data_IF_869350078146
#
_entry.id   IF_869350078146
#
_cell.length_a   1.000
_cell.length_b   1.000
_cell.length_c   1.000
_cell.angle_alpha   90.00
_cell.angle_beta   90.00
_cell.angle_gamma   90.00
#
_symmetry.space_group_name_H-M   'P 1'
#
loop_
_entity.id
_entity.type
_entity.pdbx_description
1 polymer ?
#
# COMPACT_ATOMS: atom_id res chain seq x y z
N UNK A 1 -4.43 33.76 -8.13
CA UNK A 1 -3.02 32.56 -7.93
C UNK A 1 -3.77 31.17 -8.86
N UNK A 2 -3.19 31.14 -10.54
CA UNK A 2 -3.76 30.20 -11.43
C UNK A 2 -3.64 28.86 -10.36
N UNK A 3 -4.37 27.95 -10.63
CA UNK A 3 -4.44 26.18 -10.51
C UNK A 3 -3.30 25.95 -11.30
N UNK A 4 -2.27 25.05 -10.86
CA UNK A 4 -1.46 23.97 -11.23
C UNK A 4 -2.12 23.23 -12.72
N UNK A 5 -1.37 23.66 -13.68
CA UNK A 5 -1.87 22.74 -15.00
C UNK A 5 -1.45 21.25 -15.00
N UNK A 6 -2.09 20.37 -15.29
CA UNK A 6 -1.95 18.61 -15.29
C UNK A 6 -0.13 18.42 -15.56
N UNK A 7 -0.33 19.27 -16.37
CA UNK A 7 1.52 18.85 -16.75
C UNK A 7 2.79 19.10 -15.68
N UNK A 8 2.49 20.44 -15.02
CA UNK A 8 2.99 20.99 -13.76
C UNK A 8 2.97 20.04 -12.76
N UNK A 9 1.56 19.43 -12.32
CA UNK A 9 1.75 18.51 -11.59
C UNK A 9 2.70 17.19 -11.80
N UNK A 10 2.45 16.91 -13.05
CA UNK A 10 3.17 15.67 -13.65
C UNK A 10 4.78 16.16 -13.45
N UNK A 11 4.90 17.43 -13.56
CA UNK A 11 6.45 17.39 -13.26
C UNK A 11 6.88 17.57 -12.13
N UNK A 12 6.33 18.30 -11.28
CA UNK A 12 6.13 18.08 -9.81
C UNK A 12 6.41 16.51 -9.03
N UNK A 13 5.64 15.92 -9.74
CA UNK A 13 5.78 14.17 -9.30
C UNK A 13 7.10 13.77 -9.79
N UNK A 14 7.59 13.96 -10.90
CA UNK A 14 9.15 13.19 -11.59
C UNK A 14 10.09 13.80 -10.87
N UNK A 15 10.24 14.95 -10.31
CA UNK A 15 10.94 16.00 -10.10
C UNK A 15 11.05 15.46 -7.98
N UNK A 16 10.07 14.75 -7.59
CA UNK A 16 10.13 14.35 -6.46
C UNK A 16 10.09 13.37 -6.00
N UNK A 17 10.01 12.46 -7.29
CA UNK A 17 10.45 10.90 -7.14
C UNK A 17 11.75 11.11 -7.26
N UNK A 18 12.25 12.21 -8.07
CA UNK A 18 14.04 11.48 -8.55
C UNK A 18 14.70 11.91 -7.59
N UNK A 19 14.02 12.62 -6.23
CA UNK A 19 15.52 12.99 -5.23
C UNK A 19 14.50 13.03 -4.08
N UNK A 20 13.34 12.75 -3.39
CA UNK A 20 12.84 12.23 -1.66
C UNK A 20 11.44 11.98 -2.08
N UNK A 21 11.48 10.88 -1.67
CA UNK A 21 10.66 10.24 -0.65
C UNK A 21 9.49 10.23 0.43
N UNK A 22 8.69 9.72 -0.23
CA UNK A 22 6.87 9.31 0.35
C UNK A 22 6.40 10.61 1.24
N UNK A 23 7.65 10.67 2.25
CA UNK A 23 6.44 11.67 3.42
C UNK A 23 5.42 13.39 3.25
N UNK A 24 6.62 13.75 1.97
CA UNK A 24 5.74 15.01 1.51
C UNK A 24 4.90 14.75 0.73
N UNK A 25 4.38 13.68 -0.37
CA UNK A 25 3.40 13.34 -1.16
C UNK A 25 1.80 12.71 -0.03
N UNK A 26 2.29 12.51 0.57
CA UNK A 26 1.49 11.85 1.46
C UNK A 26 0.90 13.30 2.21
N UNK A 27 1.59 13.60 3.20
CA UNK A 27 1.49 15.05 3.34
C UNK A 27 0.67 16.40 2.70
N UNK A 28 1.17 16.26 1.40
CA UNK A 28 0.30 17.21 0.72
C UNK A 28 -0.89 16.91 0.14
N UNK A 29 -1.51 15.51 -0.09
CA UNK A 29 -2.30 14.58 -0.55
C UNK A 29 -3.46 14.79 0.97
N UNK A 30 -2.66 14.67 2.13
CA UNK A 30 -3.77 14.93 2.95
C UNK A 30 -3.94 16.41 3.08
N UNK A 31 -3.10 17.37 2.98
CA UNK A 31 -3.41 19.17 3.18
C UNK A 31 -4.53 18.94 1.69
N UNK A 32 -4.84 18.52 0.76
CA UNK A 32 -5.74 19.05 -0.40
C UNK A 32 -6.69 18.07 0.34
N UNK A 33 -6.66 17.14 0.50
CA UNK A 33 -8.29 16.53 1.18
C UNK A 33 -9.29 17.32 2.38
N UNK A 34 -7.56 18.06 3.18
CA UNK A 34 -8.29 18.59 4.07
C UNK A 34 -8.91 20.20 3.83
N UNK A 35 -8.54 20.74 2.51
CA UNK A 35 -8.52 21.65 2.29
C UNK A 35 -10.03 21.84 1.41
N UNK A 36 -10.60 20.47 0.76
CA UNK A 36 -11.72 20.17 -0.28
C UNK A 36 -12.71 19.82 0.92
N UNK A 37 -12.33 19.42 2.06
CA UNK A 37 -13.41 18.72 3.05
C UNK A 37 -13.54 19.81 4.03
N UNK A 38 -13.27 20.84 3.98
CA UNK A 38 -13.29 22.15 4.37
C UNK A 38 -14.28 22.94 3.43
N UNK A 39 -14.12 22.86 1.86
CA UNK A 39 -14.81 23.48 1.52
C UNK A 39 -16.47 23.04 1.26
N UNK A 40 -16.42 21.94 1.33
CA UNK A 40 -17.48 20.94 1.30
C UNK A 40 -18.19 21.21 2.66
N UNK A 41 -17.77 21.46 3.80
CA UNK A 41 -18.61 21.56 5.00
C UNK A 41 -18.92 22.94 5.26
N UNK A 42 -18.19 23.99 4.24
CA UNK A 42 -18.68 25.55 4.00
C UNK A 42 -20.31 25.69 3.50
N UNK A 43 -20.02 24.43 2.40
CA UNK A 43 -21.26 24.52 1.34
C UNK A 43 -22.24 24.23 1.91
N UNK A 44 -21.84 22.90 2.94
CA UNK A 44 -23.20 22.14 3.65
C UNK A 44 -23.95 23.33 4.69
N UNK A 45 -22.65 24.41 5.37
CA UNK A 45 -23.55 24.87 6.21
C UNK A 45 -24.24 26.33 5.63
N UNK A 46 -23.25 26.74 4.62
CA UNK A 46 -24.51 27.91 3.87
C UNK A 46 -25.76 27.30 3.36
N UNK A 47 -25.79 25.78 3.09
CA UNK A 47 -27.30 25.34 2.46
C UNK A 47 -28.14 25.30 3.58
N UNK A 48 -27.68 24.71 4.91
CA UNK A 48 -28.47 24.90 6.35
C UNK A 48 -28.99 26.25 6.69
N UNK A 49 -28.13 26.90 6.39
CA UNK A 49 -28.57 29.12 6.12
C UNK A 49 -29.41 29.32 5.60
N UNK A 50 -29.73 28.60 4.22
CA UNK A 50 -30.68 28.43 3.35
C UNK A 50 -31.91 27.99 3.94
N UNK A 51 -32.04 27.23 4.25
CA UNK A 51 -33.19 26.36 4.74
C UNK A 51 -33.74 26.99 5.58
N UNK A 52 -32.97 27.08 6.73
CA UNK A 52 -33.26 27.84 8.14
C UNK A 52 -33.95 29.62 8.13
N UNK A 53 -33.63 30.14 6.91
CA UNK A 53 -34.07 31.41 6.20
C UNK A 53 -35.66 31.11 5.67
N UNK A 54 -35.34 30.08 4.79
CA UNK A 54 -36.86 29.47 4.32
C UNK A 54 -37.52 28.88 4.99
N UNK A 55 -37.59 28.31 6.32
CA UNK A 55 -38.15 27.82 7.21
C UNK A 55 -39.39 29.04 7.51
N UNK A 56 -38.15 30.14 8.19
CA UNK A 56 -38.79 30.92 9.29
C UNK A 56 -39.79 31.89 8.57
N UNK A 57 -39.90 32.13 6.65
CA UNK A 57 -40.47 33.12 5.85
C UNK A 57 -41.40 31.86 5.75
N UNK A 58 -41.68 30.72 5.84
CA UNK A 58 -42.82 29.85 5.99
C UNK A 58 -43.63 29.75 7.28
N UNK A 59 -43.08 30.13 8.25
CA UNK A 59 -43.35 29.85 9.32
C UNK A 59 -44.28 31.25 9.96
N UNK A 60 -43.56 32.46 9.53
CA UNK A 60 -44.02 33.80 9.70
C UNK A 60 -45.27 33.77 8.51
N UNK A 61 -45.37 32.87 7.37
CA UNK A 61 -46.44 33.08 6.25
C UNK A 61 -47.57 32.42 7.16
N UNK A 62 -47.18 31.24 7.54
CA UNK A 62 -48.21 30.14 8.36
C UNK A 62 -48.90 31.47 9.52
N UNK A 63 -48.20 31.68 10.20
CA UNK A 63 -48.80 31.98 11.65
C UNK A 63 -50.18 33.35 11.22
N UNK A 64 -49.19 34.06 10.07
CA UNK A 64 -50.18 35.47 9.21
C UNK A 64 -51.15 35.27 8.93
N UNK A 65 -51.57 33.99 8.56
CA UNK A 65 -52.39 33.16 7.48
C UNK A 65 -53.67 33.05 9.07
N UNK A 66 -53.56 32.26 9.93
CA UNK A 66 -53.79 31.82 11.19
C UNK A 66 -54.82 33.06 11.87
N UNK A 67 -53.81 34.14 11.85
CA UNK A 67 -54.14 35.36 12.58
C UNK A 67 -55.82 35.79 12.10
N UNK A 68 -56.36 35.91 10.84
CA UNK A 68 -57.41 36.84 10.06
C UNK A 68 -58.08 36.12 9.52
N UNK A 69 -59.83 36.74 10.04
CA UNK A 69 -60.92 35.81 9.42
C UNK A 69 -61.32 36.05 8.20
N UNK A 70 -60.59 37.27 7.56
CA UNK A 70 -60.77 38.23 6.29
C UNK A 70 -59.65 38.33 5.74
N UNK A 71 -59.33 37.51 4.84
CA UNK A 71 -57.67 37.62 3.80
C UNK A 71 -58.32 38.57 2.21
N UNK A 72 -57.94 39.37 2.10
CA UNK A 72 -58.05 39.85 1.09
C UNK A 72 -57.51 39.40 -0.55
N UNK A 73 -58.14 38.95 -1.48
CA UNK A 73 -57.82 38.29 -2.65
C UNK A 73 -56.24 38.75 -3.25
N UNK A 74 -56.23 39.98 -2.84
CA UNK A 74 -54.61 40.64 -3.22
C UNK A 74 -53.88 40.17 -2.43
N UNK A 75 -53.84 40.19 -1.21
CA UNK A 75 -53.29 39.78 -0.14
C UNK A 75 -52.63 38.43 0.12
N UNK A 76 -53.76 37.46 -0.41
CA UNK A 76 -52.94 36.06 -0.56
C UNK A 76 -52.25 35.56 -1.86
N UNK A 77 -52.60 36.50 -3.02
CA UNK A 77 -52.17 36.60 -4.51
C UNK A 77 -50.88 36.94 -4.15
N UNK A 78 -50.62 37.95 -3.26
CA UNK A 78 -48.80 38.54 -2.41
C UNK A 78 -48.21 37.53 -1.75
N UNK A 79 -48.73 36.72 -1.11
CA UNK A 79 -48.13 35.80 -0.11
C UNK A 79 -47.75 34.26 -1.03
N UNK A 80 -48.95 34.03 -1.92
CA UNK A 80 -48.68 32.84 -2.88
C UNK A 80 -47.39 33.57 -3.66
N UNK A 81 -47.61 34.39 -4.24
CA UNK A 81 -46.23 34.54 -5.66
C UNK A 81 -44.52 35.05 -4.31
N UNK A 82 -44.96 35.29 -2.92
CA UNK A 82 -43.59 35.45 -2.36
C UNK A 82 -42.88 34.11 -2.19
N UNK A 83 -44.11 33.31 -1.69
CA UNK A 83 -43.85 31.94 -1.35
C UNK A 83 -43.16 31.09 -2.44
N UNK A 84 -44.06 31.50 -3.87
CA UNK A 84 -43.33 30.78 -5.08
C UNK A 84 -41.89 31.01 -5.10
N UNK A 85 -41.52 32.41 -5.22
CA UNK A 85 -40.17 33.21 -5.42
C UNK A 85 -39.40 32.75 -4.72
N UNK A 86 -39.69 32.30 -3.28
CA UNK A 86 -38.56 31.92 -1.56
C UNK A 86 -38.60 29.84 -2.36
N UNK A 87 -39.40 29.53 -2.97
CA UNK A 87 -39.43 28.07 -2.84
C UNK A 87 -38.40 28.08 -4.12
N UNK A 88 -38.48 28.47 -5.71
CA UNK A 88 -38.13 28.80 -6.56
C UNK A 88 -36.60 28.93 -6.32
N UNK A 89 -35.80 29.96 -5.38
CA UNK A 89 -34.56 29.75 -5.26
C UNK A 89 -33.86 28.70 -4.03
N UNK A 90 -34.56 28.28 -3.32
CA UNK A 90 -34.68 27.62 -2.32
C UNK A 90 -33.70 26.33 -3.39
N UNK A 91 -34.99 25.44 -4.30
CA UNK A 91 -34.26 24.70 -5.54
C UNK A 91 -33.64 24.66 -6.07
N UNK A 92 -33.34 26.37 -6.91
CA UNK A 92 -32.00 26.28 -7.60
C UNK A 92 -30.68 26.66 -6.65
N UNK A 93 -30.45 26.77 -5.77
CA UNK A 93 -29.78 27.04 -4.77
C UNK A 93 -29.13 25.56 -4.32
N UNK A 94 -30.42 24.50 -3.58
CA UNK A 94 -30.15 23.44 -3.62
C UNK A 94 -29.49 22.59 -4.57
N UNK A 95 -29.98 22.91 -6.19
CA UNK A 95 -29.35 22.21 -7.45
C UNK A 95 -28.05 22.46 -7.57
N UNK A 96 -27.73 23.61 -7.50
CA UNK A 96 -26.24 24.13 -7.41
C UNK A 96 -25.43 23.60 -6.16
N UNK A 97 -25.74 23.25 -5.28
CA UNK A 97 -25.01 22.61 -4.16
C UNK A 97 -25.10 21.33 -4.87
N UNK A 98 -25.63 20.76 -4.99
CA UNK A 98 -25.82 19.13 -5.27
C UNK A 98 -25.03 18.94 -6.60
N UNK A 99 -24.96 20.43 -7.59
CA UNK A 99 -23.74 19.77 -8.78
C UNK A 99 -22.47 20.29 -8.40
N UNK A 100 -22.31 20.70 -7.10
CA UNK A 100 -20.73 21.27 -6.24
C UNK A 100 -20.15 20.39 -5.79
N UNK A 101 -21.38 19.28 -5.31
CA UNK A 101 -20.64 18.64 -4.34
C UNK A 101 -20.50 17.03 -5.62
N UNK A 102 -21.25 16.87 -6.63
CA UNK A 102 -20.96 15.69 -7.46
C UNK A 102 -19.39 16.19 -7.89
N UNK A 103 -19.36 17.56 -8.14
CA UNK A 103 -18.02 17.86 -8.66
C UNK A 103 -16.71 17.78 -7.80
N UNK A 104 -17.18 17.98 -6.32
CA UNK A 104 -16.16 17.49 -5.22
C UNK A 104 -15.77 16.05 -5.14
N UNK A 105 -16.88 15.40 -5.16
CA UNK A 105 -16.88 14.14 -4.78
C UNK A 105 -16.02 13.30 -6.31
N UNK A 106 -15.94 14.09 -7.25
CA UNK A 106 -15.37 13.10 -8.56
C UNK A 106 -13.88 13.89 -8.20
N UNK A 107 -13.57 14.73 -7.82
CA UNK A 107 -12.25 15.31 -7.70
C UNK A 107 -11.83 14.81 -6.45
N UNK A 108 -12.13 14.42 -5.32
CA UNK A 108 -11.79 13.72 -4.12
C UNK A 108 -11.76 12.23 -4.90
N UNK A 109 -12.33 11.61 -5.12
CA UNK A 109 -12.56 10.17 -5.88
C UNK A 109 -10.87 10.22 -6.76
N UNK A 110 -10.48 11.10 -7.56
CA UNK A 110 -9.44 11.47 -8.29
C UNK A 110 -8.35 11.64 -7.80
N UNK A 111 -8.08 11.82 -6.70
CA UNK A 111 -6.81 12.19 -5.57
C UNK A 111 -6.39 10.98 -4.98
N UNK A 112 -7.63 10.17 -4.52
CA UNK A 112 -7.58 9.07 -3.53
C UNK A 112 -6.63 8.10 -5.22
N UNK A 113 -7.43 8.07 -5.99
CA UNK A 113 -6.74 7.05 -6.80
C UNK A 113 -5.35 7.44 -7.18
N UNK A 114 -4.78 8.60 -7.58
CA UNK A 114 -3.54 8.75 -7.10
C UNK A 114 -2.84 8.80 -6.14
N UNK A 115 -2.94 9.21 -5.18
CA UNK A 115 -2.47 8.43 -4.05
C UNK A 115 -2.20 7.20 -3.72
N UNK A 116 -3.37 6.34 -3.85
CA UNK A 116 -3.39 5.29 -4.00
C UNK A 116 -1.74 3.78 -5.10
N UNK A 117 -2.34 5.00 -5.92
CA UNK A 117 -1.09 4.26 -6.97
C UNK A 117 0.67 5.12 -6.77
N UNK A 118 0.60 6.16 -6.23
CA UNK A 118 2.03 6.70 -6.10
C UNK A 118 2.20 6.21 -4.05
N UNK A 119 1.29 5.46 -3.70
CA UNK A 119 1.76 5.06 -2.41
C UNK A 119 2.39 3.30 -3.07
N UNK A 120 1.64 2.74 -3.94
CA UNK A 120 1.98 1.70 -4.59
C UNK A 120 3.42 1.77 -5.27
N UNK A 121 3.57 2.67 -5.90
CA UNK A 121 4.39 3.01 -6.56
C UNK A 121 5.93 3.12 -5.65
N UNK A 122 5.43 3.49 -4.49
CA UNK A 122 6.63 3.92 -3.08
C UNK A 122 6.89 2.66 -2.52
N UNK A 123 6.04 1.59 -2.62
CA UNK A 123 5.90 0.50 -1.86
C UNK A 123 6.45 -0.44 -2.35
N UNK A 124 6.47 -0.75 -3.89
CA UNK A 124 7.18 -1.85 -5.10
C UNK A 124 8.51 -1.69 -5.43
N UNK A 125 9.03 -2.59 -5.64
CA UNK A 125 10.18 -2.73 -6.08
C UNK A 125 10.16 -2.74 -7.97
N UNK A 126 11.06 -1.75 -8.58
CA UNK A 126 10.68 -1.89 -9.92
C UNK A 126 11.39 -2.44 -10.90
N UNK A 127 12.04 -3.07 -10.23
CA UNK A 127 12.55 -4.16 -10.90
C UNK A 127 11.36 -5.75 -11.17
N UNK A 128 11.43 -5.64 -9.95
CA UNK A 128 10.49 -6.85 -9.79
C UNK A 128 8.83 -6.61 -9.66
N UNK A 129 8.25 -5.43 -9.59
CA UNK A 129 7.22 -5.70 -9.27
C UNK A 129 6.48 -6.18 -7.95
N UNK A 130 7.26 -6.84 -7.01
CA UNK A 130 7.03 -7.20 -5.88
C UNK A 130 7.05 -6.20 -4.61
N UNK A 131 6.65 -5.90 -3.83
CA UNK A 131 7.04 -5.14 -2.42
C UNK A 131 8.52 -4.63 -2.57
N UNK A 132 8.71 -3.85 -2.28
CA UNK A 132 10.11 -3.06 -1.72
C UNK A 132 10.45 -3.29 -0.07
N UNK A 133 11.70 -3.00 -0.04
CA UNK A 133 12.06 -3.03 1.57
C UNK A 133 11.36 -2.26 2.38
N UNK A 134 10.95 -0.78 1.87
CA UNK A 134 10.47 -0.26 2.87
C UNK A 134 8.79 -0.52 3.12
N UNK A 135 7.89 -1.41 2.27
CA UNK A 135 7.00 -2.09 2.48
C UNK A 135 6.89 -3.62 3.45
N UNK A 136 7.89 -4.11 3.28
CA UNK A 136 8.84 -5.18 3.96
C UNK A 136 9.12 -4.34 5.27
N UNK A 137 9.35 -3.56 5.68
CA UNK A 137 9.91 -3.20 6.98
C UNK A 137 8.76 -2.41 8.20
N UNK A 138 7.42 -2.03 7.39
CA UNK A 138 6.22 -1.67 7.77
C UNK A 138 5.25 -2.51 8.20
N UNK A 139 5.42 -4.34 7.45
CA UNK A 139 4.60 -4.98 7.47
C UNK A 139 5.04 -6.33 8.39
N UNK A 140 6.55 -6.55 8.70
CA UNK A 140 6.92 -6.89 10.00
C UNK A 140 6.68 -6.18 10.91
N UNK A 141 6.19 -4.79 11.22
CA UNK A 141 6.16 -4.33 12.23
C UNK A 141 4.36 -4.71 12.25
N UNK A 142 3.43 -4.08 11.43
CA UNK A 142 1.94 -4.71 11.42
C UNK A 142 1.97 -6.47 11.83
N UNK A 143 2.38 -7.08 11.60
CA UNK A 143 2.09 -8.68 11.97
C UNK A 143 2.73 -8.24 13.18
N UNK A 144 3.65 -7.83 14.33
CA UNK A 144 4.15 -8.03 15.50
C UNK A 144 3.21 -7.43 16.70
N UNK A 145 2.74 -6.41 16.06
CA UNK A 145 1.24 -5.29 16.68
C UNK A 145 0.11 -5.76 16.78
N UNK A 146 -0.58 -7.29 15.44
CA UNK A 146 -1.52 -7.09 15.76
C UNK A 146 -1.41 -8.55 16.88
N UNK A 147 -2.31 -7.92 17.55
CA UNK A 147 -2.35 -9.14 18.93
C UNK A 147 -3.26 -10.56 18.68
N UNK A 148 -3.48 -10.62 17.07
CA UNK A 148 -4.45 -11.86 16.75
C UNK A 148 -3.06 -12.51 15.58
N UNK A 149 -2.49 -13.92 16.28
CA UNK A 149 -2.01 -14.68 15.38
C UNK A 149 -0.34 -14.90 15.53
N UNK A 150 0.90 -14.02 16.38
CA UNK A 150 1.71 -14.28 16.68
C UNK A 150 2.29 -15.58 16.29
N UNK A 151 1.71 -16.78 17.07
CA UNK A 151 2.11 -17.72 17.14
C UNK A 151 1.88 -18.92 15.70
N UNK A 152 1.69 -18.05 15.09
CA UNK A 152 1.62 -18.73 13.62
C UNK A 152 1.86 -17.62 12.16
N UNK A 153 2.65 -17.09 12.77
CA UNK A 153 3.51 -16.01 11.60
C UNK A 153 4.49 -16.90 11.47
N UNK A 154 5.29 -16.43 10.34
CA UNK A 154 6.61 -16.83 10.08
C UNK A 154 7.12 -15.53 9.13
N UNK A 155 8.54 -15.41 9.40
CA UNK A 155 9.56 -14.85 8.57
C UNK A 155 10.36 -15.89 7.97
N UNK A 156 10.40 -15.57 6.70
CA UNK A 156 11.31 -16.61 5.70
C UNK A 156 12.30 -15.44 4.65
N UNK A 157 13.34 -15.46 5.23
CA UNK A 157 14.83 -14.61 4.71
C UNK A 157 15.15 -15.59 3.20
N UNK A 158 15.50 -15.06 2.02
CA UNK A 158 15.80 -15.46 1.23
C UNK A 158 16.90 -15.08 0.71
N UNK A 159 17.84 -16.02 -0.18
CA UNK A 159 19.07 -14.68 -0.61
C UNK A 159 19.45 -16.20 -1.80
N UNK A 160 19.34 -15.52 -2.99
CA UNK A 160 20.00 -16.49 -4.39
C UNK A 160 21.36 -16.68 -3.82
N UNK A 161 21.69 -17.57 -4.48
CA UNK A 161 23.24 -18.90 -4.19
C UNK A 161 24.43 -18.01 -5.35
N UNK A 162 25.23 -17.72 -5.08
CA UNK A 162 26.31 -17.58 -5.90
C UNK A 162 25.82 -16.34 -6.95
N UNK A 163 25.21 -15.29 -6.88
CA UNK A 163 24.36 -14.67 -7.41
C UNK A 163 25.55 -13.60 -8.03
N UNK A 164 26.38 -13.03 -7.30
CA UNK A 164 27.86 -12.40 -7.85
C UNK A 164 28.51 -13.21 -9.08
N UNK A 165 28.77 -14.39 -9.17
CA UNK A 165 29.27 -15.22 -9.68
C UNK A 165 28.61 -15.57 -11.37
N UNK A 166 27.17 -15.30 -11.25
CA UNK A 166 26.54 -15.08 -12.25
C UNK A 166 26.12 -13.93 -12.63
N UNK A 167 26.50 -12.19 -12.14
CA UNK A 167 26.94 -11.29 -12.64
C UNK A 167 28.16 -11.29 -13.13
N UNK A 168 29.04 -11.67 -12.90
CA UNK A 168 30.29 -11.90 -13.31
C UNK A 168 30.89 -12.91 -14.67
N UNK A 169 29.86 -13.52 -14.20
CA UNK A 169 29.91 -14.26 -15.82
C UNK A 169 29.18 -13.91 -17.11
N UNK A 170 27.94 -13.55 -16.38
CA UNK A 170 26.62 -13.14 -17.80
C UNK A 170 26.40 -11.51 -17.66
N UNK A 171 26.93 -11.33 -17.01
CA UNK A 171 26.38 -9.22 -16.95
C UNK A 171 25.52 -9.33 -15.89
N UNK A 172 25.13 -8.02 -15.57
CA UNK A 172 24.33 -7.15 -14.57
C UNK A 172 22.54 -7.33 -15.53
N UNK A 173 22.68 -7.42 -16.18
CA UNK A 173 21.30 -7.95 -17.03
C UNK A 173 20.81 -8.89 -17.70
N UNK A 174 21.71 -10.22 -17.34
CA UNK A 174 21.53 -11.45 -17.12
C UNK A 174 21.06 -11.65 -15.61
N UNK A 175 21.61 -11.23 -14.66
CA UNK A 175 21.15 -11.07 -13.28
C UNK A 175 19.57 -10.87 -12.98
N UNK A 176 19.74 -9.13 -13.95
CA UNK A 176 18.14 -8.67 -13.43
C UNK A 176 16.97 -9.55 -13.99
N UNK A 177 17.23 -10.26 -14.74
CA UNK A 177 16.20 -11.44 -15.58
C UNK A 177 15.89 -12.33 -14.41
N UNK A 178 17.15 -13.02 -13.94
CA UNK A 178 17.16 -14.25 -13.20
C UNK A 178 16.60 -13.38 -11.79
N UNK A 179 16.51 -12.00 -11.04
CA UNK A 179 15.72 -11.67 -10.03
C UNK A 179 14.31 -11.41 -10.42
N UNK A 180 13.82 -11.06 -11.74
CA UNK A 180 12.71 -10.98 -12.47
C UNK A 180 11.63 -12.43 -12.26
N UNK A 181 12.45 -13.36 -12.52
CA UNK A 181 11.77 -14.69 -13.11
C UNK A 181 11.82 -15.35 -11.38
N UNK A 182 12.82 -15.42 -10.45
CA UNK A 182 12.56 -15.80 -9.48
C UNK A 182 11.45 -14.44 -8.62
N UNK A 183 10.97 -13.28 -9.10
CA UNK A 183 9.95 -12.91 -7.95
C UNK A 183 8.82 -13.59 -8.91
N UNK A 184 8.90 -13.57 -10.03
CA UNK A 184 7.44 -14.20 -10.91
C UNK A 184 6.99 -15.52 -10.33
N UNK A 185 8.26 -16.64 -9.77
CA UNK A 185 8.31 -17.94 -9.24
C UNK A 185 7.44 -17.48 -7.72
N UNK A 186 7.70 -16.57 -6.84
CA UNK A 186 7.29 -16.15 -5.97
C UNK A 186 5.87 -15.84 -6.04
N UNK A 187 5.18 -14.88 -6.95
CA UNK A 187 4.06 -14.40 -7.29
C UNK A 187 2.90 -15.66 -7.26
N UNK A 188 3.49 -16.78 -8.22
CA UNK A 188 2.54 -17.69 -8.68
C UNK A 188 2.31 -18.61 -7.43
N UNK A 189 3.52 -19.40 -6.66
CA UNK A 189 3.27 -19.69 -5.34
C UNK A 189 2.68 -19.41 -4.42
N UNK A 190 2.79 -18.09 -4.56
CA UNK A 190 1.70 -17.44 -3.11
C UNK A 190 0.02 -17.53 -3.45
N UNK A 191 -0.22 -17.87 -2.29
CA UNK A 191 -1.95 -17.64 -1.83
C UNK A 191 -2.20 -16.74 -1.42
N UNK A 192 -2.84 -16.23 -1.55
CA UNK A 192 -3.63 -14.60 -0.84
C UNK A 192 -2.95 -13.97 0.58
N UNK A 193 -2.69 -14.80 1.24
CA UNK A 193 -2.38 -14.63 2.66
C UNK A 193 -1.07 -14.51 2.86
N UNK A 194 -0.01 -14.23 1.83
CA UNK A 194 1.24 -14.71 1.86
C UNK A 194 2.14 -13.20 1.22
N UNK A 195 3.00 -12.72 1.96
CA UNK A 195 3.50 -10.97 1.26
C UNK A 195 4.75 -11.63 0.76
N UNK A 196 5.37 -10.95 -0.05
CA UNK A 196 6.66 -11.23 -0.65
C UNK A 196 7.41 -9.58 -0.95
N UNK A 197 8.59 -9.97 -0.64
CA UNK A 197 9.45 -8.46 -0.98
C UNK A 197 10.93 -8.81 -1.49
N UNK A 198 11.07 -7.77 -2.29
CA UNK A 198 12.51 -8.10 -2.18
C UNK A 198 13.17 -6.91 -1.26
N UNK A 199 14.15 -7.09 -0.57
CA UNK A 199 14.56 -6.79 0.46
C UNK A 199 16.12 -6.51 0.24
N UNK A 200 16.77 -6.71 -0.67
CA UNK A 200 17.93 -6.17 -1.04
C UNK A 200 18.22 -6.25 -2.67
N UNK A 201 19.78 -6.31 -3.28
CA UNK A 201 19.88 -6.80 -4.35
C UNK A 201 19.87 -7.48 -4.81
N UNK A 202 20.08 -9.06 -4.49
CA UNK A 202 19.62 -10.54 -4.53
C UNK A 202 18.51 -10.95 -3.43
N UNK A 203 18.01 -10.20 -2.55
CA UNK A 203 18.03 -11.04 -1.39
C UNK A 203 15.87 -10.38 -1.22
N UNK A 204 15.84 -11.59 -0.80
CA UNK A 204 13.78 -11.72 -0.54
C UNK A 204 13.47 -11.75 0.79
N UNK A 205 12.14 -11.44 1.20
CA UNK A 205 11.35 -11.84 2.16
C UNK A 205 10.05 -12.38 1.81
N UNK A 206 10.00 -13.42 2.93
CA UNK A 206 8.19 -13.46 2.72
C UNK A 206 7.46 -13.63 4.17
N UNK A 207 6.56 -13.27 4.11
CA UNK A 207 5.44 -13.51 5.66
C UNK A 207 4.74 -14.24 5.14
N UNK A 208 4.30 -15.30 5.54
CA UNK A 208 2.99 -16.10 5.76
C UNK A 208 2.42 -15.91 7.57
N UNK A 209 1.19 -15.53 6.80
CA UNK A 209 0.26 -15.63 8.22
C UNK A 209 -0.75 -16.98 8.53
N UNK A 210 -0.88 -17.21 9.82
CA UNK A 210 -1.76 -18.18 9.77
C UNK A 210 -1.07 -19.76 9.81
N UNK A 211 0.27 -19.91 9.48
CA UNK A 211 0.59 -21.04 9.41
C UNK A 211 1.51 -21.60 10.23
N UNK A 212 1.53 -22.96 10.51
CA UNK A 212 2.84 -23.18 11.57
C UNK A 212 4.15 -23.58 10.64
N UNK A 213 5.31 -24.01 12.10
CA UNK A 213 6.11 -23.81 11.26
C UNK A 213 6.63 -24.96 10.31
N UNK A 214 5.67 -26.14 10.29
CA UNK A 214 6.10 -27.10 9.30
C UNK A 214 5.33 -27.08 8.05
N UNK A 215 4.33 -26.31 7.94
CA UNK A 215 3.82 -25.52 6.63
C UNK A 215 4.28 -24.63 6.17
N UNK A 216 5.05 -23.68 7.24
CA UNK A 216 6.19 -22.66 6.41
C UNK A 216 7.14 -23.43 5.56
N UNK A 217 7.95 -24.33 6.42
CA UNK A 217 8.98 -24.86 5.86
C UNK A 217 8.09 -25.40 4.54
N UNK A 218 7.43 -26.62 4.43
CA UNK A 218 6.54 -27.08 3.22
C UNK A 218 6.59 -26.26 2.19
N UNK A 219 6.41 -24.93 2.21
CA UNK A 219 6.07 -23.49 1.31
C UNK A 219 7.37 -23.49 0.97
N UNK A 220 8.51 -23.11 1.77
CA UNK A 220 9.30 -22.78 2.05
C UNK A 220 10.64 -23.55 0.86
N UNK A 221 10.38 -25.23 1.10
CA UNK A 221 11.24 -26.04 0.63
C UNK A 221 10.21 -26.29 -0.77
N UNK A 222 8.82 -26.05 -1.44
CA UNK A 222 8.28 -26.14 -2.40
C UNK A 222 8.64 -25.12 -3.18
N UNK A 223 9.05 -23.79 -3.19
CA UNK A 223 9.74 -22.80 -3.30
C UNK A 223 10.96 -22.87 -3.99
N UNK A 224 12.22 -23.22 -3.35
CA UNK A 224 13.25 -23.21 -3.16
C UNK A 224 13.39 -24.67 -4.23
N UNK A 225 13.14 -25.65 -4.32
CA UNK A 225 12.49 -27.05 -5.44
C UNK A 225 11.95 -26.17 -6.75
N UNK A 226 11.09 -25.61 -6.71
CA UNK A 226 10.81 -24.54 -8.14
C UNK A 226 11.38 -24.32 -8.43
N UNK A 227 12.65 -23.53 -7.78
CA UNK A 227 13.28 -22.14 -8.25
C UNK A 227 14.78 -22.94 -8.82
N UNK A 228 15.39 -24.53 -8.58
CA UNK A 228 16.33 -25.08 -8.88
C UNK A 228 16.25 -25.76 -9.84
N UNK A 229 14.42 -26.11 -10.19
CA UNK A 229 13.83 -27.11 -11.41
C UNK A 229 13.73 -26.34 -12.59
N UNK A 230 13.78 -24.80 -12.42
CA UNK A 230 13.45 -23.74 -13.27
C UNK A 230 14.82 -23.35 -14.50
N UNK A 231 14.77 -23.83 -14.95
CA UNK A 231 15.51 -23.78 -16.68
C UNK A 231 15.62 -22.00 -16.78
N UNK A 232 16.94 -21.63 -16.24
CA UNK A 232 17.22 -19.86 -16.96
C UNK A 232 17.59 -20.25 -18.06
N UNK A 233 17.02 -19.37 -18.86
CA UNK A 233 17.50 -18.96 -20.28
C UNK A 233 17.12 -18.21 -20.88
N UNK A 234 18.00 -17.69 -21.82
CA UNK A 234 18.16 -16.77 -22.77
C UNK A 234 16.73 -16.95 -23.97
N UNK A 235 15.83 -15.77 -23.45
CA UNK A 235 14.57 -16.14 -25.16
C UNK A 235 15.57 -15.60 -26.22
N UNK A 236 16.18 -15.03 -26.59
CA UNK A 236 16.91 -14.36 -27.72
C UNK A 236 17.89 -15.22 -28.57
N UNK A 237 18.79 -15.63 -27.76
CA UNK A 237 19.78 -16.79 -27.62
C UNK A 237 19.85 -18.44 -27.61
N UNK A 238 18.91 -17.95 -26.33
CA UNK A 238 18.37 -19.63 -26.23
C UNK A 238 19.97 -20.33 -25.15
N UNK A 239 20.89 -19.17 -25.00
CA UNK A 239 21.90 -19.51 -23.72
C UNK A 239 21.15 -19.78 -22.36
N UNK A 240 21.72 -21.28 -22.12
CA UNK A 240 21.04 -21.82 -20.70
C UNK A 240 22.42 -21.31 -19.92
N UNK A 241 21.69 -20.33 -18.85
CA UNK A 241 22.96 -19.92 -17.72
C UNK A 241 22.99 -20.58 -16.20
N UNK A 242 22.67 -22.03 -16.81
CA UNK A 242 22.43 -22.72 -15.64
C UNK A 242 21.77 -23.08 -14.42
N UNK A 243 22.13 -24.01 -13.39
CA UNK A 243 21.07 -24.10 -12.37
C UNK A 243 21.11 -22.77 -11.12
N UNK A 244 20.42 -22.20 -10.86
CA UNK A 244 20.17 -21.36 -10.00
C UNK A 244 19.32 -21.75 -9.05
N UNK A 245 19.85 -21.69 -7.64
CA UNK A 245 19.23 -22.29 -6.21
C UNK A 245 19.06 -20.60 -5.28
N UNK A 246 18.59 -20.92 -4.49
CA UNK A 246 18.45 -20.04 -3.40
C UNK A 246 18.78 -20.69 -2.53
N UNK A 247 19.33 -19.84 -0.80
CA UNK A 247 19.33 -20.62 0.27
C UNK A 247 18.40 -19.57 1.33
N UNK A 248 17.38 -20.01 2.17
CA UNK A 248 16.14 -19.88 3.10
C UNK A 248 16.70 -19.64 4.27
N UNK A 249 15.87 -19.35 5.10
CA UNK A 249 16.05 -18.88 6.79
C UNK A 249 14.66 -18.76 7.25
N UNK A 250 14.12 -19.47 8.17
CA UNK A 250 12.72 -19.68 8.63
C UNK A 250 12.93 -19.22 10.28
N UNK A 251 12.26 -17.98 10.78
CA UNK A 251 11.66 -17.88 12.02
C UNK A 251 10.20 -17.60 12.30
N UNK A 252 9.88 -18.09 13.41
CA UNK A 252 8.81 -18.37 14.12
C UNK A 252 8.51 -16.47 14.37
N UNK A 253 7.07 -16.05 14.54
CA UNK A 253 6.99 -14.44 15.42
C UNK A 253 6.85 -15.29 16.66
N UNK A 254 6.24 -16.36 16.86
CA UNK A 254 6.56 -16.90 18.71
C UNK A 254 8.01 -16.60 19.27
N UNK A 255 8.86 -16.77 18.59
CA UNK A 255 10.13 -17.30 18.92
C UNK A 255 10.75 -15.81 18.87
N UNK A 256 10.21 -14.78 18.35
CA UNK A 256 11.25 -13.37 18.62
C UNK A 256 10.58 -12.83 19.59
N UNK A 257 11.24 -11.46 20.51
CA UNK A 257 10.99 -10.54 21.33
C UNK A 257 10.27 -9.62 20.31
N UNK A 258 10.52 -8.89 19.28
CA UNK A 258 10.35 -8.12 18.45
C UNK A 258 10.34 -8.16 17.46
N UNK A 259 10.05 -7.38 15.74
CA UNK A 259 10.39 -7.38 14.58
C UNK A 259 11.95 -7.30 14.54
N UNK A 260 12.59 -6.76 14.92
CA UNK A 260 14.08 -6.92 14.85
C UNK A 260 14.84 -7.99 15.26
N UNK A 261 14.46 -8.48 16.56
CA UNK A 261 14.52 -9.95 16.87
C UNK A 261 14.27 -11.15 16.12
N UNK A 262 12.92 -10.94 15.36
CA UNK A 262 12.38 -12.08 14.28
C UNK A 262 13.59 -11.94 12.82
N UNK A 263 13.68 -10.43 12.47
CA UNK A 263 14.80 -10.54 11.40
C UNK A 263 15.76 -11.44 11.70
N UNK A 264 16.63 -10.76 12.76
CA UNK A 264 17.98 -11.25 13.04
C UNK A 264 18.06 -13.21 13.48
N UNK A 265 16.93 -13.95 14.17
CA UNK A 265 16.61 -15.13 13.62
C UNK A 265 16.33 -15.15 12.60
N UNK A 266 15.77 -15.24 11.29
CA UNK A 266 15.27 -15.10 10.45
C UNK A 266 16.92 -15.57 9.41
N UNK A 267 17.64 -14.15 10.01
CA UNK A 267 18.86 -14.24 8.94
C UNK A 267 20.01 -15.22 9.26
N UNK A 268 19.82 -15.26 10.76
CA UNK A 268 20.43 -16.61 11.56
C UNK A 268 20.83 -17.90 10.81
N UNK A 269 19.18 -17.97 10.55
CA UNK A 269 19.12 -19.41 9.81
C UNK A 269 19.22 -19.59 8.49
N UNK A 270 19.01 -18.25 7.97
CA UNK A 270 19.27 -17.77 6.48
C UNK A 270 20.74 -18.41 6.03
N UNK A 271 21.60 -17.33 7.20
CA UNK A 271 23.54 -17.82 7.51
C UNK A 271 23.60 -19.34 7.72
N UNK A 272 22.95 -20.36 8.32
CA UNK A 272 23.27 -21.51 8.37
C UNK A 272 22.91 -21.99 7.09
N UNK A 273 21.99 -21.98 6.47
CA UNK A 273 21.32 -22.75 5.11
C UNK A 273 22.87 -22.10 4.32
N UNK A 274 23.18 -20.76 4.19
CA UNK A 274 24.21 -20.94 3.22
C UNK A 274 26.10 -21.91 3.42
N UNK A 275 26.30 -21.27 4.83
CA UNK A 275 27.47 -22.12 5.45
C UNK A 275 27.50 -23.67 5.73
N UNK A 276 26.26 -24.67 5.44
CA UNK A 276 26.11 -26.04 5.41
C UNK A 276 26.22 -26.53 3.77
N UNK A 277 25.64 -25.55 2.79
CA UNK A 277 26.08 -25.81 1.27
C UNK A 277 25.14 -25.70 0.23
N UNK A 278 24.52 -24.65 0.84
CA UNK A 278 22.93 -23.54 0.08
C UNK A 278 22.08 -24.43 -0.15
N UNK A 279 21.37 -23.91 -1.18
CA UNK A 279 20.43 -24.80 -1.98
C UNK A 279 19.51 -25.49 -0.64
N UNK A 280 18.88 -24.89 0.74
CA UNK A 280 18.39 -24.94 1.56
C UNK A 280 17.12 -24.68 2.17
N UNK A 281 16.62 -24.79 3.09
CA UNK A 281 16.15 -24.13 4.15
C UNK A 281 16.31 -24.69 5.53
N UNK A 282 16.86 -23.48 6.67
CA UNK A 282 16.79 -23.72 7.90
C UNK A 282 15.90 -23.21 8.43
N UNK A 283 15.51 -24.08 9.47
CA UNK A 283 14.69 -23.58 10.60
C UNK A 283 15.54 -22.87 11.56
N UNK A 284 15.08 -21.80 12.84
CA UNK A 284 15.65 -21.16 13.64
C UNK A 284 15.36 -21.95 14.74
N UNK A 285 14.38 -22.24 15.11
CA UNK A 285 13.77 -23.65 16.20
C UNK A 285 14.74 -24.83 16.10
N UNK A 286 15.60 -25.56 14.82
CA UNK A 286 16.18 -26.70 14.99
C UNK A 286 17.97 -26.02 15.28
N UNK A 287 18.40 -25.26 15.28
CA UNK A 287 19.50 -24.21 15.73
C UNK A 287 19.75 -23.76 17.57
N UNK A 288 18.29 -24.16 18.23
CA UNK A 288 18.37 -23.88 19.71
C UNK A 288 20.21 -24.92 20.21
N UNK A 289 21.08 -25.55 19.84
CA UNK A 289 21.83 -26.45 20.42
C UNK A 289 23.28 -26.03 20.04
N UNK A 290 23.77 -25.02 19.47
CA UNK A 290 25.11 -24.71 18.59
C UNK A 290 25.18 -23.48 19.19
N UNK A 291 25.31 -22.82 20.34
CA UNK A 291 25.68 -21.45 19.90
C UNK A 291 27.31 -21.52 19.67
N UNK A 292 27.85 -20.70 18.30
CA UNK A 292 29.08 -20.33 17.93
C UNK A 292 29.40 -19.30 17.64
N UNK A 293 30.29 -18.63 18.11
CA UNK A 293 30.78 -17.26 17.60
C UNK A 293 30.99 -16.52 16.31
N UNK A 294 30.47 -17.18 15.17
CA UNK A 294 31.30 -17.27 14.00
C UNK A 294 30.51 -15.63 13.18
N UNK A 295 29.61 -15.30 13.93
CA UNK A 295 28.11 -14.59 13.11
C UNK A 295 28.58 -12.76 12.85
N UNK A 296 29.45 -12.55 13.32
CA UNK A 296 29.70 -10.92 13.35
C UNK A 296 31.37 -10.52 12.43
N UNK A 297 31.30 -11.48 11.36
CA UNK A 297 32.57 -11.55 10.83
C UNK A 297 32.27 -11.04 9.11
N UNK A 298 30.69 -11.17 9.13
CA UNK A 298 30.06 -11.19 7.61
C UNK A 298 29.14 -9.74 7.48
N UNK A 299 29.60 -8.64 7.70
CA UNK A 299 28.82 -7.46 7.50
C UNK A 299 29.91 -6.17 7.35
N UNK A 300 30.96 -6.78 6.22
CA UNK A 300 31.99 -6.62 6.31
C UNK A 300 32.89 -6.86 4.66
N UNK A 301 31.97 -6.31 3.33
CA UNK A 301 32.81 -6.26 2.51
C UNK A 301 31.90 -6.30 1.30
#
# INVERSE_FOLDING_TARGET
>A
TSRPTQDELDQIGRTFFAHNHGPGIVEHARDVIARELEEVASLLRSERSHIEKYGRILDETSSGLSGRSLLSQDLLQKIASAMAVATNSTIDHGRQVASTLNDKTAELESVKSKLEEYKRLADTDPLTHIWNRRAFDKEITRIYNSNRGILFNALVLVDIDRFKDINDRYGHPVGDKIIQSIADIFQISIRGDMFVARTGGEEFALIIEGASEDATYDVAERIRALIEQTPFTSSQTGTNYGTVTVSMGICMASEAEGPEDLYTKADRALYRSKVSGRNRVTRHSTMAGRAGKSWLLYKKD
#
